data_IF_003912684890
#
_entry.id   IF_003912684890
#
_cell.length_a   1.000
_cell.length_b   1.000
_cell.length_c   1.000
_cell.angle_alpha   90.00
_cell.angle_beta   90.00
_cell.angle_gamma   90.00
#
_symmetry.space_group_name_H-M   'P 1'
#
loop_
_entity.id
_entity.type
_entity.pdbx_description
1 polymer ?
#
# COMPACT_ATOMS: atom_id res chain seq x y z
N UNK A 1 -7.38 -8.99 28.92
CA UNK A 1 -7.79 -7.60 28.11
C UNK A 1 -6.97 -6.21 28.76
N UNK A 2 -7.00 -5.98 30.21
CA UNK A 2 -6.39 -4.92 30.89
C UNK A 2 -4.98 -4.35 30.11
N UNK A 3 -3.97 -5.79 30.55
CA UNK A 3 -2.88 -6.43 29.78
C UNK A 3 -2.45 -5.28 28.20
N UNK A 4 -3.59 -5.59 27.70
CA UNK A 4 -3.28 -5.21 26.41
C UNK A 4 -3.69 -4.07 25.75
N UNK A 5 -4.71 -3.65 27.08
CA UNK A 5 -4.86 -1.70 26.77
C UNK A 5 -3.83 -1.01 27.18
N UNK A 6 -3.01 -1.95 28.39
CA UNK A 6 -1.87 -0.83 28.89
C UNK A 6 -0.49 -1.51 27.93
N UNK A 7 -0.55 -2.03 27.26
CA UNK A 7 0.79 -2.58 26.31
C UNK A 7 0.66 -1.66 25.18
N UNK A 8 -1.05 -1.39 24.46
CA UNK A 8 -0.87 -0.43 22.93
C UNK A 8 -0.62 1.06 23.89
N UNK A 9 -1.30 1.40 24.90
CA UNK A 9 -1.51 2.81 25.54
C UNK A 9 0.06 3.14 25.93
N UNK A 10 0.88 2.27 25.99
CA UNK A 10 2.42 2.56 26.94
C UNK A 10 3.23 2.80 24.88
N UNK A 11 2.48 1.94 24.35
CA UNK A 11 3.40 1.91 22.80
C UNK A 11 3.25 3.00 22.22
N UNK A 12 1.40 3.89 22.74
CA UNK A 12 1.82 4.78 22.00
C UNK A 12 2.31 6.12 22.48
N UNK A 13 2.20 5.95 23.80
CA UNK A 13 3.28 7.33 24.54
C UNK A 13 4.86 6.68 23.83
N UNK A 14 4.87 5.58 24.01
CA UNK A 14 6.66 5.64 23.44
C UNK A 14 6.79 5.83 22.74
N UNK A 15 5.98 5.79 21.34
CA UNK A 15 5.78 6.37 19.74
C UNK A 15 5.80 8.10 19.95
N UNK A 16 4.82 8.52 21.09
CA UNK A 16 4.71 9.94 20.97
C UNK A 16 6.21 10.55 21.31
N UNK A 17 7.01 9.85 22.44
CA UNK A 17 8.07 10.48 22.76
C UNK A 17 9.28 10.34 21.89
N UNK A 18 9.11 9.24 21.00
CA UNK A 18 9.67 9.00 20.36
C UNK A 18 10.04 10.04 18.83
N UNK A 19 8.42 10.78 18.66
CA UNK A 19 7.90 11.11 17.97
C UNK A 19 8.76 12.83 18.17
N UNK A 20 8.39 13.02 19.40
CA UNK A 20 9.18 14.47 19.74
C UNK A 20 10.54 14.47 20.35
N UNK A 21 11.20 13.47 20.37
CA UNK A 21 13.00 13.44 20.12
C UNK A 21 13.45 13.57 18.35
N UNK A 22 12.86 12.56 17.45
CA UNK A 22 13.48 12.39 15.85
C UNK A 22 13.05 13.13 15.26
N UNK A 23 11.43 12.98 15.41
CA UNK A 23 10.85 13.60 14.62
C UNK A 23 9.99 12.54 13.73
N UNK A 24 9.62 12.78 12.34
CA UNK A 24 8.62 11.51 11.44
C UNK A 24 9.39 10.36 11.13
N UNK A 25 8.89 9.49 10.83
CA UNK A 25 9.87 8.00 10.20
C UNK A 25 10.35 8.68 9.20
N UNK A 26 11.63 8.50 8.83
CA UNK A 26 12.45 8.61 7.56
C UNK A 26 12.42 7.49 6.74
N UNK A 27 10.81 7.35 6.20
CA UNK A 27 10.63 6.34 5.32
C UNK A 27 12.00 6.00 4.11
N UNK A 28 12.19 7.33 3.70
CA UNK A 28 13.35 6.88 2.20
C UNK A 28 14.39 6.07 2.79
N UNK A 29 14.62 6.48 4.03
CA UNK A 29 16.41 5.93 4.37
C UNK A 29 15.78 4.31 4.55
N UNK A 30 14.84 3.77 4.63
CA UNK A 30 14.40 2.29 4.89
C UNK A 30 14.31 2.05 3.39
N UNK A 31 14.55 2.47 2.31
CA UNK A 31 14.52 2.00 0.95
C UNK A 31 15.22 0.39 1.02
N UNK A 32 14.49 -0.02 -0.34
CA UNK A 32 15.76 -1.12 -0.84
C UNK A 32 17.18 -1.03 -1.00
N UNK A 33 18.10 -2.35 -0.32
CA UNK A 33 17.61 -3.49 0.48
C UNK A 33 17.06 -3.56 1.44
N UNK A 34 17.29 -2.37 2.13
CA UNK A 34 16.68 -2.51 3.61
C UNK A 34 15.63 -2.79 4.18
N UNK A 35 14.27 -2.31 3.55
CA UNK A 35 13.03 -2.96 3.58
C UNK A 35 13.10 -4.21 3.70
N UNK A 36 13.26 -5.19 2.62
CA UNK A 36 13.41 -6.24 2.13
C UNK A 36 13.97 -7.34 3.52
N UNK A 37 14.87 -6.51 4.19
CA UNK A 37 16.11 -7.54 4.99
C UNK A 37 15.09 -7.19 6.22
N UNK A 38 14.53 -5.95 6.55
CA UNK A 38 13.48 -5.79 7.46
C UNK A 38 12.36 -6.80 7.87
N UNK A 39 11.76 -6.79 6.33
CA UNK A 39 10.76 -7.53 6.17
C UNK A 39 11.00 -9.12 6.65
N UNK A 40 11.92 -9.50 5.93
CA UNK A 40 12.73 -11.12 6.45
C UNK A 40 12.98 -11.11 8.32
N UNK A 41 13.80 -10.22 8.79
CA UNK A 41 13.81 -9.97 9.64
C UNK A 41 12.42 -10.63 10.87
N UNK A 42 11.38 -9.54 10.08
CA UNK A 42 9.53 -9.50 10.59
C UNK A 42 9.46 -11.15 10.92
N UNK A 43 9.37 -11.59 9.87
CA UNK A 43 9.07 -12.93 9.16
C UNK A 43 9.85 -14.09 9.92
N UNK A 44 11.36 -14.13 10.37
CA UNK A 44 12.29 -15.04 11.20
C UNK A 44 11.82 -14.77 12.55
N UNK A 45 11.65 -13.25 13.13
CA UNK A 45 11.47 -13.11 14.89
C UNK A 45 9.73 -13.71 14.96
N UNK A 46 8.91 -13.46 14.00
CA UNK A 46 7.60 -13.72 14.16
C UNK A 46 7.55 -15.32 14.61
N UNK A 47 8.41 -16.18 13.79
CA UNK A 47 8.47 -17.74 13.38
C UNK A 47 9.57 -17.94 14.63
N UNK A 48 10.60 -17.31 14.99
CA UNK A 48 11.03 -17.69 16.60
C UNK A 48 10.53 -17.81 17.91
N UNK A 49 9.32 -16.50 17.90
CA UNK A 49 8.57 -16.17 18.46
C UNK A 49 6.92 -17.28 18.91
N UNK A 50 6.86 -17.86 17.31
CA UNK A 50 6.06 -19.06 17.50
C UNK A 50 6.62 -19.82 18.39
N UNK A 51 7.61 -20.48 17.90
CA UNK A 51 8.55 -21.50 18.56
C UNK A 51 8.29 -21.73 20.04
N UNK A 52 8.67 -20.32 20.81
CA UNK A 52 9.22 -20.04 21.92
C UNK A 52 7.71 -19.93 22.78
N UNK A 53 6.52 -19.93 22.29
CA UNK A 53 4.86 -19.30 22.08
C UNK A 53 4.61 -20.22 23.87
N UNK A 54 5.13 -21.11 23.76
CA UNK A 54 5.04 -22.29 24.84
C UNK A 54 5.88 -22.15 26.19
N UNK A 55 7.15 -21.51 26.23
CA UNK A 55 7.93 -21.05 27.14
C UNK A 55 7.91 -19.83 27.60
N UNK A 56 7.47 -18.77 26.80
CA UNK A 56 7.62 -17.07 27.49
C UNK A 56 5.95 -17.02 26.99
N UNK A 57 6.02 -16.53 28.43
CA UNK A 57 4.36 -15.61 28.86
C UNK A 57 3.78 -14.97 27.50
N UNK A 58 4.94 -13.53 27.81
CA UNK A 58 4.62 -12.43 26.51
C UNK A 58 4.09 -12.98 25.40
N UNK A 59 4.67 -14.00 24.92
CA UNK A 59 4.79 -14.31 23.12
C UNK A 59 3.62 -15.15 23.18
N UNK A 60 2.78 -16.27 24.30
CA UNK A 60 1.71 -16.42 24.54
C UNK A 60 0.69 -15.89 24.75
N UNK A 61 0.71 -14.75 25.12
CA UNK A 61 -0.38 -13.33 25.23
C UNK A 61 -0.63 -12.80 24.30
N UNK A 62 0.36 -12.62 23.45
CA UNK A 62 0.45 -11.60 22.06
C UNK A 62 -0.37 -12.68 21.23
N UNK A 63 0.26 -14.19 21.23
CA UNK A 63 -0.38 -14.85 20.15
C UNK A 63 -2.37 -15.09 20.72
N UNK A 64 -2.57 -14.19 21.89
CA UNK A 64 -4.09 -14.33 22.06
C UNK A 64 -4.82 -13.08 21.65
N UNK A 65 -6.13 -13.34 21.61
CA UNK A 65 -7.36 -12.66 21.35
C UNK A 65 -7.43 -11.38 22.22
N UNK A 66 -6.76 -11.58 23.75
CA UNK A 66 -6.39 -10.63 24.70
C UNK A 66 -5.74 -9.20 24.60
N UNK A 67 -4.73 -9.77 23.35
CA UNK A 67 -3.92 -8.70 22.89
C UNK A 67 -4.08 -8.65 22.01
N UNK A 68 -5.16 -8.89 20.51
CA UNK A 68 -5.10 -8.11 19.43
C UNK A 68 -6.57 -7.93 19.31
N UNK A 69 -7.48 -7.37 20.25
CA UNK A 69 -9.03 -6.33 20.86
C UNK A 69 -8.13 -5.26 20.65
N UNK A 70 -7.80 -5.03 22.34
CA UNK A 70 -7.03 -3.58 22.06
C UNK A 70 -6.05 -3.32 21.20
N UNK A 71 -5.18 -3.90 20.36
CA UNK A 71 -4.09 -3.12 19.25
C UNK A 71 -5.12 -2.67 18.13
N UNK A 72 -6.14 -3.98 17.55
CA UNK A 72 -7.02 -3.44 16.72
C UNK A 72 -7.99 -2.08 17.39
N UNK A 73 -8.65 -1.74 18.34
CA UNK A 73 -9.02 -0.63 19.16
C UNK A 73 -8.11 0.55 18.84
N UNK A 74 -6.88 0.46 19.32
CA UNK A 74 -5.99 1.48 19.06
C UNK A 74 -6.01 2.15 17.40
N UNK A 75 -5.49 1.10 16.40
CA UNK A 75 -5.47 0.74 15.36
C UNK A 75 -6.88 1.64 14.50
N UNK A 76 -7.94 1.06 15.32
CA UNK A 76 -8.95 1.54 14.18
C UNK A 76 -9.30 3.29 14.78
N UNK A 77 -8.92 3.42 16.33
CA UNK A 77 -8.82 5.14 17.00
C UNK A 77 -7.69 5.92 16.04
N UNK A 78 -6.62 5.58 15.84
CA UNK A 78 -5.29 6.27 14.96
C UNK A 78 -6.06 6.35 13.41
N UNK A 79 -6.51 5.22 12.72
CA UNK A 79 -6.88 5.23 11.56
C UNK A 79 -8.21 6.57 11.52
N UNK A 80 -8.87 6.57 12.44
CA UNK A 80 -10.30 7.67 12.50
C UNK A 80 -9.64 8.71 12.52
N UNK A 81 -8.47 9.41 13.24
CA UNK A 81 -7.41 10.70 13.72
C UNK A 81 -7.12 10.83 11.88
N UNK A 82 -6.55 9.90 11.72
CA UNK A 82 -5.97 9.78 9.79
C UNK A 82 -6.79 10.26 8.91
N UNK A 83 -8.13 9.81 9.04
CA UNK A 83 -9.71 10.11 8.14
C UNK A 83 -10.04 11.40 8.24
N UNK A 84 -9.81 12.15 9.84
CA UNK A 84 -10.05 13.45 10.17
C UNK A 84 -9.51 14.28 9.91
N UNK A 85 -7.97 14.23 10.09
CA UNK A 85 -7.18 15.07 10.24
C UNK A 85 -6.92 15.08 8.16
N UNK A 86 -6.35 16.49 7.83
CA UNK A 86 -6.19 16.74 6.05
C UNK A 86 -4.80 16.17 6.19
N UNK A 87 -4.69 14.95 5.69
CA UNK A 87 -3.63 14.26 5.30
C UNK A 87 -2.39 14.77 4.17
N UNK A 88 -1.68 15.26 4.14
CA UNK A 88 -0.53 15.95 3.16
C UNK A 88 -0.07 14.86 2.42
N UNK A 89 0.02 15.46 0.98
CA UNK A 89 0.81 14.59 -0.15
C UNK A 89 2.19 15.60 -0.01
N UNK A 90 2.90 14.61 -0.44
CA UNK A 90 4.44 14.75 -0.63
C UNK A 90 4.50 16.31 -1.48
N UNK A 91 3.70 16.36 -2.12
CA UNK A 91 3.43 17.50 -3.24
C UNK A 91 3.60 18.71 -2.77
N UNK A 92 3.58 19.66 -1.80
CA UNK A 92 2.92 20.55 -1.38
C UNK A 92 4.30 21.19 -0.18
N UNK A 93 4.78 21.60 -1.14
CA UNK A 93 6.33 21.79 -0.64
C UNK A 93 6.47 22.55 0.64
N UNK A 94 5.06 23.72 0.58
CA UNK A 94 4.64 24.73 1.56
C UNK A 94 4.06 24.64 2.77
N UNK A 95 3.63 23.51 3.09
CA UNK A 95 2.70 23.10 3.76
C UNK A 95 3.44 22.98 5.24
N UNK A 96 2.77 24.06 6.23
CA UNK A 96 3.26 24.30 7.73
C UNK A 96 1.94 23.07 8.24
N UNK A 97 2.66 21.73 8.32
CA UNK A 97 1.54 20.63 8.56
C UNK A 97 2.14 20.36 9.85
N UNK A 98 1.14 19.70 10.94
CA UNK A 98 1.65 19.31 12.13
C UNK A 98 2.00 18.09 11.74
N UNK A 99 2.17 17.43 12.41
CA UNK A 99 2.60 15.27 12.41
C UNK A 99 0.78 14.69 12.10
N UNK A 100 0.46 15.18 12.77
CA UNK A 100 -1.04 15.06 12.34
C UNK A 100 -1.81 14.91 10.95
N UNK A 101 -0.92 15.37 9.92
CA UNK A 101 -0.91 15.55 8.87
C UNK A 101 -0.05 14.38 8.20
N UNK A 102 0.70 13.51 8.29
CA UNK A 102 1.75 12.85 8.02
C UNK A 102 1.08 11.53 9.26
N UNK A 103 -0.30 10.99 8.58
CA UNK A 103 -0.23 9.90 9.74
C UNK A 103 0.86 8.46 9.43
N UNK A 104 1.08 8.42 8.46
CA UNK A 104 2.05 7.09 7.99
C UNK A 104 3.03 7.01 8.35
N UNK A 105 4.34 8.61 8.47
CA UNK A 105 5.21 8.57 9.49
C UNK A 105 4.56 8.53 10.77
N UNK A 106 4.03 8.77 11.35
CA UNK A 106 4.05 8.78 12.96
C UNK A 106 3.89 7.94 13.84
N UNK A 107 5.27 8.06 14.44
CA UNK A 107 5.76 6.74 15.15
C UNK A 107 4.67 5.90 16.12
N UNK A 108 3.36 6.41 17.03
CA UNK A 108 2.35 5.76 17.65
C UNK A 108 1.75 4.93 16.22
N UNK A 109 1.19 5.16 15.37
CA UNK A 109 0.76 4.84 14.19
C UNK A 109 1.11 3.58 13.80
N UNK A 110 2.78 4.11 13.58
CA UNK A 110 4.04 3.16 13.25
C UNK A 110 3.81 1.53 14.19
N UNK A 111 4.30 2.20 15.02
CA UNK A 111 4.37 0.66 16.34
C UNK A 111 3.30 -0.01 16.61
N UNK A 112 1.95 0.62 17.04
CA UNK A 112 0.49 -0.16 16.61
C UNK A 112 0.59 -0.93 15.60
N UNK A 113 0.64 -0.41 14.59
CA UNK A 113 1.07 -1.50 12.79
C UNK A 113 1.65 -2.08 13.31
N UNK A 114 2.93 -2.47 13.43
CA UNK A 114 3.68 -3.18 13.60
C UNK A 114 3.89 -4.31 14.58
N UNK A 115 3.01 -3.84 15.88
CA UNK A 115 2.63 -4.90 16.79
C UNK A 115 1.32 -5.30 16.32
N UNK A 116 0.63 -5.15 14.94
CA UNK A 116 -0.57 -5.62 15.08
C UNK A 116 -0.24 -6.77 13.77
N UNK A 117 0.94 -6.20 12.92
CA UNK A 117 1.35 -7.21 12.08
C UNK A 117 2.07 -8.45 12.62
N UNK A 118 2.75 -8.42 13.78
CA UNK A 118 3.54 -8.86 14.57
C UNK A 118 2.24 -9.99 15.37
N UNK A 119 1.18 -9.78 15.76
CA UNK A 119 -0.11 -10.62 16.15
C UNK A 119 -0.48 -11.51 15.20
N UNK A 120 -0.94 -10.50 14.29
CA UNK A 120 -1.31 -11.31 12.85
C UNK A 120 -0.81 -12.04 12.42
N UNK A 121 0.82 -12.54 12.28
CA UNK A 121 1.61 -13.44 12.15
C UNK A 121 1.38 -14.47 13.41
N UNK A 122 1.83 -14.18 14.11
CA UNK A 122 1.73 -15.34 15.42
C UNK A 122 -0.17 -15.93 15.37
N UNK A 123 -0.90 -15.61 15.02
CA UNK A 123 -2.05 -15.87 14.50
C UNK A 123 -2.26 -17.26 13.41
N UNK A 124 -1.60 -16.55 12.18
CA UNK A 124 -1.93 -17.29 11.14
C UNK A 124 -0.99 -18.98 11.47
N UNK A 125 0.34 -18.62 11.99
CA UNK A 125 1.09 -19.52 12.41
C UNK A 125 0.59 -20.09 13.37
N UNK A 126 -0.06 -20.17 14.19
CA UNK A 126 -0.95 -20.72 15.38
C UNK A 126 -2.03 -21.93 14.65
N UNK A 127 -2.72 -21.00 13.17
CA UNK A 127 -3.71 -21.89 12.51
C UNK A 127 -2.58 -22.67 11.91
N UNK A 128 -1.65 -22.82 11.07
CA UNK A 128 -1.20 -23.31 10.14
C UNK A 128 -0.60 -24.30 10.94
N UNK A 129 -0.28 -24.70 12.64
CA UNK A 129 0.46 -25.74 12.77
C UNK A 129 -0.97 -26.62 13.61
N UNK A 130 -2.35 -26.21 13.30
CA UNK A 130 -3.50 -26.51 13.45
C UNK A 130 -3.85 -26.86 12.68
N UNK A 131 -3.67 -26.83 11.08
CA UNK A 131 -4.43 -27.78 9.88
C UNK A 131 -5.43 -28.80 10.33
N UNK A 132 -6.87 -28.66 10.60
CA UNK A 132 -7.65 -29.59 11.01
C UNK A 132 -8.74 -29.67 9.86
N UNK A 133 -9.20 -28.82 9.22
CA UNK A 133 -10.63 -28.74 8.30
C UNK A 133 -9.87 -27.71 6.98
N UNK A 134 -10.22 -28.49 5.73
CA UNK A 134 -9.52 -27.71 5.03
C UNK A 134 -10.83 -26.27 4.40
N UNK A 135 -11.81 -26.98 4.69
CA UNK A 135 -13.22 -25.80 4.50
C UNK A 135 -13.31 -24.90 5.31
N UNK A 136 -12.86 -24.63 6.93
CA UNK A 136 -13.05 -23.80 7.93
C UNK A 136 -11.44 -22.71 8.05
N UNK A 137 -10.33 -24.06 7.52
CA UNK A 137 -9.11 -23.20 7.91
C UNK A 137 -8.48 -22.60 6.74
N UNK A 138 -8.63 -22.95 5.60
CA UNK A 138 -8.14 -21.95 4.34
C UNK A 138 -8.87 -20.47 4.65
N UNK A 139 -10.40 -20.35 4.70
CA UNK A 139 -10.95 -19.50 4.60
C UNK A 139 -10.51 -18.33 5.35
N UNK A 140 -9.77 -18.94 6.69
CA UNK A 140 -9.29 -18.00 7.73
C UNK A 140 -7.71 -18.13 7.32
N UNK A 141 -7.28 -18.73 6.78
CA UNK A 141 -5.63 -18.32 6.18
C UNK A 141 -5.51 -17.60 5.47
N UNK A 142 -6.41 -17.60 4.09
CA UNK A 142 -6.34 -17.11 2.71
C UNK A 142 -6.94 -15.37 3.48
N UNK A 143 -8.03 -15.00 4.27
CA UNK A 143 -7.98 -13.65 4.86
C UNK A 143 -6.81 -12.90 5.74
N UNK A 144 -6.34 -14.08 6.51
CA UNK A 144 -5.49 -13.04 7.38
C UNK A 144 -3.99 -13.21 7.07
N UNK A 145 -3.64 -14.00 5.95
CA UNK A 145 -2.27 -13.91 5.67
C UNK A 145 -2.16 -13.11 4.00
N UNK A 146 -3.50 -12.87 3.37
CA UNK A 146 -3.64 -11.95 2.53
C UNK A 146 -3.64 -10.61 3.22
N UNK A 147 -4.23 -10.06 3.99
CA UNK A 147 -4.42 -8.76 5.00
C UNK A 147 -2.79 -8.59 5.44
N UNK A 148 -2.28 -9.62 6.07
CA UNK A 148 -0.81 -9.32 6.36
C UNK A 148 0.13 -9.45 5.37
N UNK A 149 0.15 -9.60 4.30
CA UNK A 149 0.90 -9.28 3.36
C UNK A 149 0.20 -7.89 2.75
N UNK A 150 -0.83 -7.67 2.27
CA UNK A 150 -1.31 -6.35 1.59
C UNK A 150 -0.70 -5.48 2.86
N UNK A 151 -0.71 -5.54 4.08
CA UNK A 151 -0.56 -4.41 5.07
C UNK A 151 1.14 -4.17 4.86
N UNK A 152 1.82 -5.50 5.34
CA UNK A 152 3.08 -5.10 4.91
C UNK A 152 3.50 -4.86 4.62
N UNK A 153 3.59 -4.98 3.00
CA UNK A 153 4.18 -4.76 1.71
C UNK A 153 3.85 -3.64 1.27
N UNK A 154 2.60 -3.08 1.38
CA UNK A 154 2.02 -1.63 1.40
C UNK A 154 3.27 -0.66 2.33
N UNK A 155 3.19 -1.20 3.68
CA UNK A 155 3.82 -0.22 4.41
C UNK A 155 5.33 -0.14 3.94
N UNK A 156 6.05 -1.65 3.59
CA UNK A 156 7.58 -1.20 3.41
C UNK A 156 7.73 -0.86 2.20
N UNK A 157 6.88 -1.19 1.52
CA UNK A 157 7.19 -0.58 -0.61
C UNK A 157 6.68 0.66 -0.52
N UNK A 158 6.30 1.24 0.75
CA UNK A 158 6.28 2.66 0.64
C UNK A 158 7.40 3.27 0.48
N UNK A 159 8.59 3.11 0.87
CA UNK A 159 9.64 3.84 0.66
C UNK A 159 10.44 3.31 -0.85
N UNK A 160 10.07 2.37 -1.70
CA UNK A 160 10.33 2.05 -2.61
C UNK A 160 9.81 2.98 -4.16
N UNK A 161 8.38 3.23 -3.63
CA UNK A 161 7.30 3.63 -4.94
C UNK A 161 7.87 5.17 -5.42
N UNK A 162 8.10 5.49 -6.26
CA UNK A 162 8.34 6.71 -7.15
C UNK A 162 7.33 6.99 -7.94
N UNK A 163 7.25 8.15 -7.78
CA UNK A 163 5.90 9.43 -8.52
C UNK A 163 7.18 10.26 -8.89
N UNK A 164 6.71 10.51 -10.22
CA UNK A 164 7.77 11.71 -11.17
C UNK A 164 6.77 12.04 -11.91
N UNK A 165 6.74 13.52 -12.28
CA UNK A 165 6.10 14.42 -13.21
C UNK A 165 6.79 14.40 -14.01
N UNK A 166 6.76 14.11 -15.70
CA UNK A 166 7.73 14.59 -16.67
C UNK A 166 6.22 15.52 -17.63
N UNK A 167 7.04 16.54 -18.11
CA UNK A 167 6.29 17.57 -19.24
C UNK A 167 6.74 16.78 -20.92
N UNK A 168 6.23 16.54 -21.34
CA UNK A 168 6.94 15.74 -22.93
C UNK A 168 5.96 16.81 -23.96
N UNK A 169 7.12 17.54 -24.85
CA UNK A 169 6.66 18.44 -25.88
C UNK A 169 6.42 17.43 -27.00
N UNK A 170 5.61 18.69 -27.66
CA UNK A 170 5.54 17.66 -28.89
C UNK A 170 6.53 17.85 -30.21
N UNK A 171 7.14 16.79 -30.49
CA UNK A 171 8.69 16.75 -31.15
C UNK A 171 9.22 16.56 -29.98
N UNK A 172 9.34 16.42 -28.97
CA UNK A 172 10.81 16.52 -28.08
C UNK A 172 10.88 15.35 -27.45
N UNK A 173 11.94 14.57 -27.27
CA UNK A 173 12.52 13.11 -27.04
C UNK A 173 12.59 13.35 -25.68
N UNK A 174 11.77 13.43 -24.13
CA UNK A 174 11.98 13.88 -23.28
C UNK A 174 12.38 12.68 -22.16
N UNK A 175 13.61 12.49 -21.21
CA UNK A 175 13.64 12.05 -20.62
C UNK A 175 14.16 11.92 -18.89
N UNK A 176 13.90 13.53 -18.82
CA UNK A 176 14.00 13.98 -17.51
C UNK A 176 12.02 13.94 -16.76
N UNK A 177 12.40 14.10 -15.51
CA UNK A 177 11.12 13.64 -14.64
C UNK A 177 11.41 14.38 -13.41
N UNK A 178 10.27 15.03 -12.94
CA UNK A 178 10.79 16.17 -11.93
C UNK A 178 9.94 15.02 -10.27
N UNK A 179 10.66 14.79 -9.57
CA UNK A 179 10.25 14.25 -8.44
C UNK A 179 9.63 14.87 -7.24
N UNK A 180 9.14 14.43 -6.82
CA UNK A 180 8.18 14.91 -5.67
C UNK A 180 9.22 15.70 -4.80
N UNK A 181 10.24 15.67 -4.05
CA UNK A 181 10.94 16.49 -3.98
C UNK A 181 11.99 17.47 -4.74
N UNK A 182 11.57 17.80 -5.97
CA UNK A 182 11.93 19.00 -6.45
C UNK A 182 13.24 18.31 -7.43
N UNK A 183 13.62 17.31 -7.37
CA UNK A 183 15.42 16.91 -7.78
C UNK A 183 14.45 16.29 -9.14
N UNK A 184 15.41 16.35 -10.20
CA UNK A 184 15.02 16.13 -11.46
C UNK A 184 15.92 14.66 -11.85
N UNK A 185 15.23 13.82 -11.90
CA UNK A 185 15.34 11.94 -11.96
C UNK A 185 15.86 11.92 -13.47
N UNK A 186 16.85 11.38 -13.97
CA UNK A 186 16.91 11.05 -15.37
C UNK A 186 16.10 9.56 -15.79
N UNK A 187 14.98 9.63 -16.31
CA UNK A 187 14.28 7.95 -16.76
C UNK A 187 15.32 6.95 -17.58
N UNK A 188 15.08 5.79 -17.62
CA UNK A 188 15.88 4.63 -18.73
C UNK A 188 15.42 4.38 -20.08
N UNK A 189 14.45 5.16 -20.06
CA UNK A 189 13.49 5.36 -21.72
C UNK A 189 13.10 7.49 -21.97
N UNK A 190 13.14 7.04 -23.29
CA UNK A 190 12.66 8.55 -23.69
C UNK A 190 11.34 8.53 -24.08
N UNK A 191 10.55 9.85 -23.96
CA UNK A 191 9.07 9.54 -24.05
C UNK A 191 8.86 10.98 -24.94
N UNK A 192 8.26 10.54 -25.96
CA UNK A 192 8.47 12.34 -27.24
C UNK A 192 6.61 12.16 -27.30
N UNK A 193 6.27 13.13 -27.03
CA UNK A 193 4.81 13.61 -27.43
C UNK A 193 4.60 13.87 -28.99
N UNK A 194 3.85 12.99 -29.64
CA UNK A 194 3.80 12.82 -31.00
C UNK A 194 2.44 13.82 -31.14
N UNK A 195 1.11 13.60 -30.34
CA UNK A 195 0.22 14.58 -30.19
C UNK A 195 -0.71 14.54 -29.33
N UNK A 196 -1.41 15.83 -28.63
CA UNK A 196 -1.92 15.35 -27.77
C UNK A 196 -3.62 15.50 -28.39
N UNK A 197 -4.34 14.89 -27.58
CA UNK A 197 -6.02 14.66 -28.36
C UNK A 197 -6.74 15.09 -26.88
N UNK A 198 -7.53 15.85 -27.50
CA UNK A 198 -8.94 16.29 -26.60
C UNK A 198 -10.09 16.16 -27.13
N UNK A 199 -11.23 15.48 -26.55
CA UNK A 199 -12.61 15.55 -27.12
C UNK A 199 -13.16 16.38 -26.13
N UNK A 200 -13.88 16.95 -26.65
CA UNK A 200 -14.85 17.80 -25.90
C UNK A 200 -16.59 17.56 -25.95
N UNK A 201 -17.76 17.63 -24.92
CA UNK A 201 -18.51 17.72 -25.33
C UNK A 201 -19.69 19.17 -26.20
N UNK A 202 -20.41 18.55 -26.48
CA UNK A 202 -21.09 19.95 -26.97
C UNK A 202 -21.29 21.33 -26.66
N UNK A 203 -21.52 21.24 -25.46
CA UNK A 203 -21.20 22.12 -23.99
C UNK A 203 -19.53 22.93 -24.24
N UNK A 204 -18.71 22.21 -24.62
CA UNK A 204 -17.24 22.86 -24.67
C UNK A 204 -16.37 22.22 -23.38
N UNK A 205 -17.30 21.09 -22.27
CA UNK A 205 -16.46 20.54 -21.63
C UNK A 205 -15.49 19.35 -22.12
N UNK A 206 -14.83 19.18 -20.61
CA UNK A 206 -13.77 18.07 -21.58
C UNK A 206 -14.05 16.89 -21.66
N UNK A 207 -14.33 15.98 -22.24
CA UNK A 207 -15.12 14.59 -22.40
C UNK A 207 -13.95 13.62 -21.77
N UNK A 208 -12.44 13.60 -22.87
CA UNK A 208 -11.64 12.92 -22.83
C UNK A 208 -10.30 13.87 -23.23
N UNK A 209 -9.36 13.71 -22.41
CA UNK A 209 -7.55 13.65 -22.91
C UNK A 209 -6.98 12.51 -23.14
N UNK A 210 -6.06 12.30 -24.12
CA UNK A 210 -4.89 11.49 -23.97
C UNK A 210 -3.91 12.22 -25.14
N UNK A 211 -2.79 11.35 -24.86
CA UNK A 211 -1.48 11.56 -25.79
C UNK A 211 -0.97 10.42 -26.29
N UNK A 212 -0.84 10.62 -27.73
CA UNK A 212 -0.30 9.36 -28.64
C UNK A 212 1.38 10.04 -28.16
N UNK A 213 2.07 9.07 -27.95
CA UNK A 213 3.37 9.33 -27.89
C UNK A 213 4.21 7.48 -28.20
N UNK A 214 5.56 8.17 -28.70
CA UNK A 214 6.61 7.39 -29.10
C UNK A 214 7.48 7.21 -27.80
N UNK A 215 7.62 6.07 -27.25
CA UNK A 215 8.59 5.61 -26.32
C UNK A 215 9.60 4.86 -26.74
N UNK A 216 10.93 5.13 -26.32
CA UNK A 216 12.38 4.57 -26.85
C UNK A 216 12.94 4.07 -25.14
N UNK A 217 12.35 2.70 -25.22
CA UNK A 217 13.18 1.68 -23.97
C UNK A 217 14.56 1.69 -23.96
N UNK A 218 14.94 1.19 -23.10
CA UNK A 218 16.62 1.25 -22.64
C UNK A 218 17.35 0.12 -23.80
N UNK A 219 16.20 -0.80 -24.07
CA UNK A 219 16.76 -1.30 -25.25
C UNK A 219 16.72 -1.51 -26.68
N UNK A 220 16.28 -0.09 -26.91
CA UNK A 220 16.70 0.31 -28.10
C UNK A 220 14.99 0.05 -28.74
N UNK A 221 14.15 -0.44 -27.89
CA UNK A 221 13.34 -1.02 -28.86
C UNK A 221 11.94 0.48 -28.57
N UNK A 222 11.39 0.76 -29.77
CA UNK A 222 10.35 1.94 -29.66
C UNK A 222 9.27 1.31 -29.80
N UNK A 223 8.08 2.11 -29.14
CA UNK A 223 6.82 1.73 -28.60
C UNK A 223 6.19 2.95 -28.99
N UNK A 224 5.19 3.08 -29.61
CA UNK A 224 4.12 3.56 -30.26
C UNK A 224 2.67 3.58 -29.65
N UNK A 225 2.40 4.18 -28.84
CA UNK A 225 0.97 3.51 -27.85
C UNK A 225 0.31 5.28 -27.47
N UNK A 226 -0.77 5.05 -27.12
CA UNK A 226 -1.83 6.42 -26.37
C UNK A 226 -1.68 6.21 -24.99
N UNK A 227 -1.44 7.12 -24.54
CA UNK A 227 -1.91 6.85 -22.70
C UNK A 227 -3.47 7.87 -23.04
N UNK A 228 -4.19 7.43 -22.00
CA UNK A 228 -5.68 8.07 -21.95
C UNK A 228 -5.75 8.14 -20.84
N UNK A 229 -7.02 9.28 -20.15
CA UNK A 229 -7.25 9.30 -19.11
C UNK A 229 -7.68 8.08 -18.34
N UNK A 230 -7.37 7.85 -17.13
CA UNK A 230 -7.87 6.13 -16.83
C UNK A 230 -7.17 4.78 -17.07
N UNK A 231 -6.30 5.02 -18.18
CA UNK A 231 -6.01 3.75 -18.89
C UNK A 231 -4.33 4.31 -18.61
N UNK A 232 -3.20 4.05 -17.91
CA UNK A 232 -1.59 3.94 -17.82
C UNK A 232 -1.47 2.81 -18.99
N UNK A 233 -0.31 3.04 -19.41
CA UNK A 233 0.30 2.51 -20.17
C UNK A 233 1.53 1.95 -18.86
N UNK A 234 1.84 0.50 -19.24
CA UNK A 234 2.62 0.28 -18.14
C UNK A 234 4.71 -0.38 -19.17
N UNK A 235 5.54 0.24 -19.23
CA UNK A 235 6.42 -0.02 -19.55
C UNK A 235 7.94 -0.05 -18.99
N UNK A 236 8.90 -0.80 -18.85
CA UNK A 236 10.21 -0.86 -17.86
C UNK A 236 9.66 -0.37 -16.30
N UNK A 237 8.29 -1.00 -16.01
CA UNK A 237 8.29 -1.35 -14.58
C UNK A 237 7.80 0.08 -14.28
N UNK A 238 7.41 1.31 -15.08
CA UNK A 238 6.68 2.63 -14.95
C UNK A 238 5.27 2.22 -15.28
N UNK A 239 4.55 2.47 -14.71
CA UNK A 239 2.79 3.03 -15.16
C UNK A 239 2.77 4.40 -15.58
N UNK A 240 2.71 4.61 -16.89
CA UNK A 240 2.44 6.14 -17.25
C UNK A 240 0.92 6.86 -17.16
N UNK A 241 0.21 7.50 -16.37
CA UNK A 241 -0.80 7.78 -16.45
C UNK A 241 -0.52 9.23 -16.81
N UNK A 242 -1.61 9.90 -17.91
CA UNK A 242 -1.79 10.97 -18.62
C UNK A 242 -2.41 11.70 -17.17
N UNK A 243 -1.81 12.81 -16.64
CA UNK A 243 -1.55 13.97 -15.41
C UNK A 243 -2.72 14.87 -16.07
N UNK A 244 -2.26 15.48 -17.22
CA UNK A 244 -2.90 17.19 -17.68
C UNK A 244 -2.00 17.25 -18.49
N UNK A 245 -2.33 18.68 -19.09
CA UNK A 245 -1.68 19.37 -19.90
C UNK A 245 -2.26 21.21 -19.65
N UNK A 246 -1.36 22.43 -20.86
CA UNK A 246 -1.85 23.30 -20.93
C UNK A 246 -3.38 23.22 -21.48
N UNK A 247 -3.70 24.38 -20.43
CA UNK A 247 -5.50 24.25 -19.90
C UNK A 247 -5.36 25.80 -20.53
N UNK A 248 -4.72 26.78 -20.80
CA UNK A 248 -4.84 28.09 -21.50
C UNK A 248 -4.84 27.16 -23.18
N UNK A 249 -4.20 26.15 -23.48
CA UNK A 249 -3.85 25.40 -24.94
C UNK A 249 -5.57 24.95 -25.16
N UNK A 250 -6.04 24.61 -24.14
CA UNK A 250 -6.74 23.46 -24.11
C UNK A 250 -6.86 22.79 -25.79
N UNK A 251 -7.43 21.92 -26.48
CA UNK A 251 -7.67 21.00 -26.95
C UNK A 251 -6.15 20.88 -28.18
N UNK A 252 -5.68 22.43 -28.27
CA UNK A 252 -4.34 23.09 -29.05
C UNK A 252 -3.10 22.63 -28.03
N UNK A 253 -2.98 21.68 -27.00
CA UNK A 253 -1.78 21.71 -26.32
C UNK A 253 -0.50 21.07 -27.19
N UNK A 254 0.43 21.81 -26.83
CA UNK A 254 1.70 21.28 -27.35
C UNK A 254 2.66 20.68 -26.40
N UNK A 255 1.91 20.43 -24.95
CA UNK A 255 2.38 19.91 -24.12
C UNK A 255 1.77 18.57 -23.34
N UNK A 256 2.36 17.81 -23.14
CA UNK A 256 1.46 17.11 -21.82
C UNK A 256 1.96 16.40 -20.67
N UNK A 257 1.69 16.91 -19.66
CA UNK A 257 1.72 16.37 -18.04
C UNK A 257 1.92 15.11 -17.90
N UNK A 258 3.11 14.02 -17.77
CA UNK A 258 2.97 12.83 -17.70
C UNK A 258 3.16 12.53 -16.19
N UNK A 259 2.29 11.45 -15.18
CA UNK A 259 2.59 11.19 -14.21
C UNK A 259 3.24 9.63 -14.08
N UNK A 260 4.28 9.43 -14.03
CA UNK A 260 5.11 8.20 -14.15
C UNK A 260 5.31 7.43 -12.44
N UNK A 261 4.79 6.77 -12.39
CA UNK A 261 4.46 6.01 -11.09
C UNK A 261 5.28 4.06 -11.07
N UNK A 262 6.63 4.08 -10.55
CA UNK A 262 6.86 2.53 -9.82
C UNK A 262 6.91 2.17 -8.82
N UNK A 263 6.65 1.09 -8.18
CA UNK A 263 6.14 0.49 -7.62
C UNK A 263 6.03 -1.06 -6.83
N UNK A 264 7.67 -1.84 -7.06
CA UNK A 264 8.21 -2.69 -7.16
C UNK A 264 7.44 -3.45 -6.25
N UNK A 265 6.47 -2.83 -4.78
CA UNK A 265 5.92 -4.02 -4.10
C UNK A 265 4.52 -3.85 -4.07
N UNK A 266 4.28 -3.41 -5.00
CA UNK A 266 2.61 -3.31 -5.51
C UNK A 266 1.84 -4.84 -5.74
N UNK A 267 2.97 -5.26 -6.47
CA UNK A 267 2.09 -7.10 -6.78
C UNK A 267 1.79 -7.81 -5.71
N UNK A 268 3.05 -7.69 -4.42
CA UNK A 268 2.62 -8.68 -3.27
C UNK A 268 1.34 -7.79 -2.77
N UNK A 269 1.05 -6.23 -2.72
CA UNK A 269 -0.33 -5.90 -2.37
C UNK A 269 -1.42 -6.57 -3.12
N UNK A 270 -1.58 -6.47 -4.00
CA UNK A 270 -2.51 -7.55 -5.23
C UNK A 270 -2.87 -8.80 -4.76
N UNK A 271 -1.31 -9.18 -4.16
CA UNK A 271 -1.44 -10.72 -4.05
C UNK A 271 -2.17 -11.01 -2.53
N UNK A 272 -1.95 -10.12 -1.87
CA UNK A 272 -2.92 -9.84 -0.82
C UNK A 272 -4.82 -9.87 -0.65
N UNK A 273 -4.52 -8.95 -1.51
CA UNK A 273 -6.08 -8.24 -1.75
C UNK A 273 -6.66 -9.52 -2.33
N UNK A 274 -6.19 -10.15 -3.46
CA UNK A 274 -6.66 -11.23 -3.94
C UNK A 274 -6.91 -12.62 -3.49
N UNK A 275 -5.97 -12.63 -1.88
CA UNK A 275 -6.08 -13.77 -1.10
C UNK A 275 -7.30 -13.53 -0.65
N UNK A 276 -7.53 -12.11 0.21
CA UNK A 276 -8.75 -12.29 0.76
C UNK A 276 -10.14 -11.93 -0.05
N UNK A 277 -9.95 -11.63 -1.16
CA UNK A 277 -11.38 -11.50 -2.03
C UNK A 277 -11.10 -13.56 -2.24
N UNK A 278 -10.67 -14.26 -2.11
CA UNK A 278 -10.95 -15.45 -2.38
C UNK A 278 -11.31 -15.98 -0.76
N UNK A 279 -10.46 -15.63 -0.12
CA UNK A 279 -11.18 -16.33 1.32
C UNK A 279 -12.07 -15.98 1.56
N UNK A 280 -13.05 -14.44 1.23
CA UNK A 280 -14.51 -13.88 1.85
C UNK A 280 -15.26 -15.25 0.75
N UNK A 281 -14.81 -15.33 -0.39
CA UNK A 281 -16.15 -16.21 -1.57
C UNK A 281 -15.95 -17.45 -0.75
N UNK A 282 -14.78 -17.77 -0.22
CA UNK A 282 -14.56 -19.38 0.44
C UNK A 282 -15.34 -19.28 1.78
N UNK A 283 -15.25 -18.37 2.75
CA UNK A 283 -16.03 -18.39 3.48
C UNK A 283 -18.23 -18.36 3.04
N UNK A 284 -18.23 -17.62 2.33
CA UNK A 284 -19.70 -17.96 1.48
C UNK A 284 -19.78 -19.79 0.84
N UNK A 285 -19.25 -20.05 0.56
CA UNK A 285 -19.29 -21.30 -0.62
C UNK A 285 -19.55 -22.40 0.69
N UNK A 286 -18.88 -22.02 1.34
CA UNK A 286 -18.34 -23.39 2.51
C UNK A 286 -18.85 -23.00 3.85
N UNK A 287 -19.75 -21.65 4.60
CA UNK A 287 -20.00 -21.23 5.49
C UNK A 287 -21.74 -21.81 5.76
N UNK A 288 -22.87 -22.13 4.48
CA UNK A 288 -23.89 -21.99 4.31
C UNK A 288 -24.41 -23.00 4.38
N UNK A 289 -23.71 -24.44 4.92
CA UNK A 289 -24.02 -26.02 4.65
C UNK A 289 -24.48 -26.33 6.57
N UNK A 290 -24.25 -25.50 7.49
CA UNK A 290 -24.22 -25.98 8.60
C UNK A 290 -25.69 -25.67 9.40
N UNK A 291 -26.94 -26.17 8.51
CA UNK A 291 -28.13 -25.90 8.72
C UNK A 291 -28.97 -27.05 8.52
N UNK A 292 -29.04 -28.44 8.79
CA UNK A 292 -29.56 -29.21 8.15
C UNK A 292 -29.00 -30.96 8.39
N UNK A 293 -28.72 -30.89 9.94
CA UNK A 293 -28.66 -32.46 10.08
C UNK A 293 -28.78 -31.92 12.08
N UNK A 294 -29.61 -31.79 12.28
CA UNK A 294 -30.59 -32.81 13.95
C UNK A 294 -32.23 -32.40 13.53
N UNK A 295 -32.79 -33.03 12.73
CA UNK A 295 -34.38 -32.82 12.81
C UNK A 295 -35.02 -33.94 11.96
N UNK A 296 -34.41 -35.00 12.94
CA UNK A 296 -35.21 -35.96 12.74
C UNK A 296 -34.68 -37.91 13.55
N UNK A 297 -35.61 -37.72 14.69
CA UNK A 297 -35.98 -38.79 15.50
C UNK A 297 -36.21 -38.52 16.85
N UNK A 298 -37.71 -38.15 17.17
CA UNK A 298 -38.70 -38.52 17.87
C UNK A 298 -39.95 -38.95 17.47
N UNK A 299 -39.60 -40.87 17.84
CA UNK A 299 -41.01 -41.81 17.56
C UNK A 299 -41.56 -41.20 19.15
#
# INVERSE_FOLDING_TARGET
MKEGFLIGGGLVVIGLMVQLCFGAVPWSAIAWPLNGLLFGALLALTVIAFLMRKRIYVIRFLASYMAAIPVLVYAVVLTIVMGLTRQQSGLDMNSEGTWLNDMLAFWPFVLIYVLMAVILALVILRRLAHLSSWRRDIPFVMNHLGLFLAMTTATLGNADMQRLKMVAAVGIPEWRALAVNGTIQRLPMTIELKRFIMETYDDGSAKRYASEVLIRKASGETVETTIDVNRPVEIEGWKIYQYGYDTEMGAQSHISILELVSDPWLPFVYVGIYMMLGGAVCLFVFGGRRGKTNGEVIN
#
